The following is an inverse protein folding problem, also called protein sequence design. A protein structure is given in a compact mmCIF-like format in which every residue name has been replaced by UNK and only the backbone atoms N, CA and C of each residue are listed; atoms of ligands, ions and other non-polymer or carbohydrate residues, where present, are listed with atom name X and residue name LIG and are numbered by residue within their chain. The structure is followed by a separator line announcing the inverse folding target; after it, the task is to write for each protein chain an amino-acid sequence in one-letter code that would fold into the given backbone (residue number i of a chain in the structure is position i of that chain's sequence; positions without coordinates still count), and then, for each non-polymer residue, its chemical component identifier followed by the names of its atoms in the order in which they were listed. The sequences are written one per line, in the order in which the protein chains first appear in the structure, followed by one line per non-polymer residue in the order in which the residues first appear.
data_IF_259799279661
#
_entry.id   IF_259799279661
#
_cell.length_a   1.000
_cell.length_b   1.000
_cell.length_c   1.000
_cell.angle_alpha   90.00
_cell.angle_beta   90.00
_cell.angle_gamma   90.00
#
_symmetry.space_group_name_H-M   'P 1'
#
loop_
_entity.id
_entity.type
_entity.pdbx_description
1 polymer ?
#
# COMPACT_ATOMS: atom_id res chain seq x y z
N UNK A 1 -24.49 6.08 33.32
CA UNK A 1 -23.62 7.92 33.62
C UNK A 1 -22.45 7.66 33.43
N UNK A 2 -22.21 7.45 35.21
CA UNK A 2 -20.70 6.80 35.41
C UNK A 2 -19.83 6.63 34.67
N UNK A 3 -20.79 5.34 34.14
CA UNK A 3 -19.61 4.48 32.49
C UNK A 3 -19.10 5.25 31.92
N UNK A 4 -19.65 6.12 31.13
CA UNK A 4 -19.85 6.55 29.41
C UNK A 4 -18.84 7.67 30.24
N UNK A 5 -19.35 8.20 30.96
CA UNK A 5 -18.10 9.25 31.24
C UNK A 5 -16.80 9.06 31.84
N UNK A 6 -16.08 7.59 32.32
CA UNK A 6 -14.85 7.27 31.98
C UNK A 6 -15.01 6.44 30.83
N UNK A 7 -15.61 6.17 30.07
CA UNK A 7 -15.14 5.49 28.42
C UNK A 7 -14.96 6.66 27.74
N UNK A 8 -15.62 7.68 28.07
CA UNK A 8 -15.19 8.87 26.85
C UNK A 8 -13.52 9.74 27.58
N UNK A 9 -13.71 9.59 28.77
CA UNK A 9 -11.86 10.24 29.16
C UNK A 9 -10.88 9.28 28.74
N UNK A 10 -11.37 7.95 28.64
CA UNK A 10 -10.09 6.57 28.32
C UNK A 10 -10.22 7.10 27.06
N UNK A 11 -11.31 7.15 26.12
CA UNK A 11 -10.94 7.27 24.86
C UNK A 11 -10.03 8.28 23.76
N UNK A 12 -10.42 9.62 24.85
CA UNK A 12 -9.76 10.80 24.81
C UNK A 12 -8.14 10.26 25.36
N UNK A 13 -8.22 10.17 26.37
CA UNK A 13 -6.42 9.57 26.84
C UNK A 13 -6.21 9.10 25.47
N UNK A 14 -6.55 7.91 25.00
CA UNK A 14 -5.97 6.79 24.02
C UNK A 14 -5.29 6.92 22.39
N UNK A 15 -6.58 8.57 22.62
CA UNK A 15 -6.52 9.29 21.03
C UNK A 15 -5.36 10.28 21.26
N UNK A 16 -5.42 10.72 22.09
CA UNK A 16 -4.40 11.96 22.13
C UNK A 16 -2.65 10.96 22.38
N UNK A 17 -2.64 10.44 23.01
CA UNK A 17 -1.39 9.34 22.97
C UNK A 17 -0.87 8.64 21.40
N UNK A 18 -1.98 8.30 21.03
CA UNK A 18 -1.55 7.59 19.45
C UNK A 18 -1.62 8.83 18.67
N UNK A 19 -2.18 9.86 18.71
CA UNK A 19 -1.67 11.29 17.90
C UNK A 19 -0.27 11.63 17.99
N UNK A 20 0.21 11.52 19.40
CA UNK A 20 1.61 11.97 20.11
C UNK A 20 2.70 10.67 19.25
N UNK A 21 2.33 9.38 19.36
CA UNK A 21 3.31 8.44 18.87
C UNK A 21 2.89 8.38 17.19
N UNK A 22 2.28 8.53 16.57
CA UNK A 22 2.19 9.05 15.19
C UNK A 22 2.89 10.45 14.82
N UNK A 23 2.51 11.56 15.29
CA UNK A 23 3.40 12.78 15.27
C UNK A 23 4.77 12.03 15.42
N UNK A 24 5.21 11.67 16.19
CA UNK A 24 6.53 11.29 16.49
C UNK A 24 7.17 10.10 15.72
N UNK A 25 6.46 9.31 14.99
CA UNK A 25 6.88 8.31 14.00
C UNK A 25 7.04 9.35 12.71
N UNK A 26 6.02 10.11 12.68
CA UNK A 26 6.11 10.87 11.15
C UNK A 26 7.03 11.77 10.78
N UNK A 27 7.52 12.00 11.84
CA UNK A 27 8.44 13.07 12.01
C UNK A 27 10.03 12.61 11.78
N UNK A 28 10.04 11.22 12.62
CA UNK A 28 11.42 10.34 12.41
C UNK A 28 11.25 9.74 10.66
N UNK A 29 10.05 9.07 10.36
CA UNK A 29 10.19 8.48 8.86
C UNK A 29 10.28 10.06 8.21
N UNK A 30 10.14 10.98 8.21
CA UNK A 30 10.57 12.32 7.55
C UNK A 30 12.19 12.57 7.55
N UNK A 31 12.41 12.27 9.16
CA UNK A 31 13.80 12.61 8.69
C UNK A 31 15.11 11.61 8.09
N UNK A 32 14.24 10.40 7.63
CA UNK A 32 14.66 9.22 6.69
C UNK A 32 14.75 10.01 5.08
N UNK A 33 13.75 11.00 4.67
CA UNK A 33 13.63 11.39 3.44
C UNK A 33 15.25 11.97 3.19
N UNK A 34 15.40 12.29 2.11
CA UNK A 34 16.46 13.00 1.59
C UNK A 34 15.77 14.45 1.32
N UNK A 35 16.25 15.47 1.35
CA UNK A 35 16.11 16.34 1.31
C UNK A 35 14.83 17.15 -0.41
N UNK A 36 14.98 16.06 -0.93
CA UNK A 36 13.98 16.06 -2.03
C UNK A 36 12.70 15.33 -2.03
N UNK A 37 12.46 14.55 -1.07
CA UNK A 37 11.67 14.03 -0.48
C UNK A 37 11.49 12.27 -1.15
N UNK A 38 12.47 11.86 -0.29
CA UNK A 38 12.41 9.97 -1.13
C UNK A 38 11.70 9.48 0.18
N UNK A 39 10.35 8.78 -0.70
CA UNK A 39 9.37 7.88 -0.59
C UNK A 39 9.99 6.55 -0.35
N UNK A 40 11.03 6.11 -0.97
CA UNK A 40 11.49 5.03 -0.30
C UNK A 40 11.81 4.58 0.76
N UNK A 41 12.94 5.24 1.79
CA UNK A 41 13.02 5.56 3.13
C UNK A 41 11.89 5.78 3.98
N UNK A 42 11.11 6.26 3.59
CA UNK A 42 9.77 6.43 4.16
C UNK A 42 9.20 5.70 4.85
N UNK A 43 8.88 4.43 3.11
CA UNK A 43 7.55 3.60 3.60
C UNK A 43 8.93 2.17 3.89
N UNK A 44 10.36 1.75 3.81
CA UNK A 44 10.98 1.04 4.36
C UNK A 44 10.97 1.13 5.73
N UNK A 45 11.59 2.48 6.53
CA UNK A 45 10.96 2.59 7.56
C UNK A 45 9.79 2.39 8.14
N UNK A 46 8.97 2.68 7.95
CA UNK A 46 7.23 2.35 7.83
C UNK A 46 7.42 0.91 8.32
N UNK A 47 7.56 0.21 7.56
CA UNK A 47 7.26 -1.19 7.24
C UNK A 47 8.24 -1.89 8.39
N UNK A 48 9.09 -1.37 8.56
CA UNK A 48 10.39 -1.52 9.84
C UNK A 48 10.12 -1.69 10.88
N UNK A 49 9.65 -0.45 11.39
CA UNK A 49 8.33 -0.19 12.52
C UNK A 49 7.18 -1.19 12.71
N UNK A 50 6.50 -1.34 11.97
CA UNK A 50 5.02 -2.00 11.52
C UNK A 50 5.31 -3.63 11.84
N UNK A 51 6.55 -4.25 11.65
CA UNK A 51 7.20 -5.30 11.38
C UNK A 51 7.25 -5.40 13.00
N UNK A 52 8.41 -4.60 13.78
CA UNK A 52 8.43 -4.60 15.34
C UNK A 52 7.65 -4.43 15.53
N UNK A 53 6.09 -3.73 15.83
CA UNK A 53 5.17 -3.35 15.79
C UNK A 53 4.24 -4.69 16.30
N UNK A 54 4.79 -5.75 15.70
CA UNK A 54 3.55 -7.13 15.23
C UNK A 54 2.72 -6.94 14.31
N UNK A 55 2.35 -6.01 13.59
CA UNK A 55 1.42 -5.32 12.62
C UNK A 55 1.75 -6.58 11.66
N UNK A 56 2.88 -6.80 11.17
CA UNK A 56 3.33 -7.60 9.88
C UNK A 56 3.27 -9.05 10.36
N UNK A 57 2.09 -9.82 9.75
CA UNK A 57 2.54 -11.06 10.43
C UNK A 57 3.17 -12.44 9.97
N UNK A 58 2.99 -12.16 8.58
CA UNK A 58 4.15 -12.86 7.86
C UNK A 58 5.36 -11.90 7.23
N UNK A 59 6.35 -12.36 7.37
CA UNK A 59 7.73 -12.17 7.90
C UNK A 59 8.71 -12.45 6.57
N UNK A 60 7.78 -13.17 5.83
CA UNK A 60 8.73 -13.75 4.37
C UNK A 60 9.55 -14.56 4.89
N UNK A 61 9.51 -15.56 6.00
CA UNK A 61 10.98 -16.27 6.34
C UNK A 61 10.96 -17.11 5.45
N UNK A 62 10.00 -17.86 5.27
CA UNK A 62 9.52 -19.24 4.76
C UNK A 62 9.34 -18.90 3.25
N UNK A 63 9.63 -17.75 2.34
CA UNK A 63 9.73 -17.39 1.14
C UNK A 63 10.52 -17.51 0.34
N UNK A 64 10.32 -18.64 -0.43
CA UNK A 64 11.22 -19.44 -1.46
C UNK A 64 11.08 -18.63 -3.09
N UNK A 65 12.15 -18.47 -3.56
CA UNK A 65 12.08 -17.48 -4.74
C UNK A 65 13.01 -18.38 -5.91
N UNK A 66 12.26 -18.51 -6.98
CA UNK A 66 12.45 -19.37 -8.37
C UNK A 66 12.19 -18.15 -9.49
N UNK A 67 13.60 -18.48 -10.34
CA UNK A 67 13.77 -17.46 -11.39
C UNK A 67 13.72 -18.75 -12.52
N UNK A 68 12.65 -18.61 -13.55
CA UNK A 68 12.29 -19.57 -14.53
C UNK A 68 12.19 -19.22 -15.94
N UNK A 69 13.44 -19.24 -16.83
CA UNK A 69 13.00 -18.85 -18.29
C UNK A 69 12.67 -20.27 -18.81
N UNK A 70 11.85 -19.50 -19.96
CA UNK A 70 11.32 -20.48 -20.88
C UNK A 70 12.16 -21.07 -21.99
N UNK A 71 11.61 -22.28 -21.84
CA UNK A 71 12.93 -23.23 -22.67
C UNK A 71 13.34 -22.60 -23.95
N UNK A 72 11.96 -22.61 -24.62
CA UNK A 72 12.24 -22.17 -25.88
C UNK A 72 12.25 -20.50 -26.86
N UNK A 73 12.17 -19.59 -25.27
CA UNK A 73 12.17 -18.37 -25.56
C UNK A 73 12.97 -17.12 -24.48
N UNK A 74 14.53 -17.54 -24.47
CA UNK A 74 15.03 -17.14 -23.52
C UNK A 74 15.02 -15.62 -22.20
N UNK A 75 14.12 -14.78 -23.94
CA UNK A 75 13.44 -13.40 -23.32
C UNK A 75 12.42 -13.57 -22.65
N UNK A 76 11.36 -14.53 -22.35
CA UNK A 76 10.35 -14.90 -21.56
C UNK A 76 11.28 -15.55 -20.01
N UNK A 77 11.18 -14.90 -19.09
CA UNK A 77 11.29 -14.77 -17.85
C UNK A 77 10.74 -15.02 -16.85
N UNK A 78 9.73 -16.01 -15.74
CA UNK A 78 9.00 -16.08 -14.86
C UNK A 78 9.78 -15.59 -13.55
N UNK A 79 9.47 -14.83 -12.63
CA UNK A 79 9.90 -14.60 -11.15
C UNK A 79 8.48 -16.07 -10.18
N UNK A 80 8.99 -16.26 -9.49
CA UNK A 80 7.81 -16.95 -8.85
C UNK A 80 8.38 -16.58 -7.27
N UNK A 81 7.61 -16.18 -6.66
CA UNK A 81 7.82 -16.68 -5.11
C UNK A 81 6.66 -17.09 -4.66
N UNK A 82 7.52 -18.07 -3.81
CA UNK A 82 6.41 -19.56 -3.25
C UNK A 82 6.55 -19.59 -1.76
N UNK A 83 5.43 -19.18 -1.38
CA UNK A 83 5.06 -19.24 -0.13
C UNK A 83 4.07 -19.84 0.40
N UNK A 84 4.47 -20.83 1.96
CA UNK A 84 3.94 -21.34 2.24
C UNK A 84 2.98 -21.50 3.09
N UNK A 85 3.92 -20.52 4.15
CA UNK A 85 2.66 -19.51 5.04
C UNK A 85 1.63 -19.32 4.43
N UNK A 86 1.60 -18.65 3.59
CA UNK A 86 -0.12 -18.15 2.85
C UNK A 86 -0.90 -18.88 2.75
N UNK A 87 -0.02 -19.97 2.46
CA UNK A 87 -1.74 -21.00 2.07
C UNK A 87 -2.01 -21.84 3.11
N UNK A 88 -1.92 -21.61 4.81
CA UNK A 88 -1.89 -22.05 5.58
C UNK A 88 -2.79 -20.65 6.15
N UNK A 89 -2.85 -19.43 5.50
CA UNK A 89 -3.73 -18.32 5.98
C UNK A 89 -5.20 -18.46 6.15
N UNK A 90 -5.83 -19.01 6.80
CA UNK A 90 -7.24 -18.69 6.66
C UNK A 90 -8.17 -17.66 7.15
N UNK A 91 -7.18 -16.14 7.72
CA UNK A 91 -7.96 -15.02 8.49
C UNK A 91 -7.77 -13.93 8.07
N UNK A 92 -8.46 -12.84 7.88
CA UNK A 92 -7.76 -11.24 8.43
C UNK A 92 -6.86 -11.00 9.45
N UNK A 93 -6.18 -9.81 9.16
CA UNK A 93 -5.43 -9.37 10.19
C UNK A 93 -6.72 -8.24 10.96
N UNK A 94 -6.38 -8.39 12.49
CA UNK A 94 -7.29 -7.13 13.23
C UNK A 94 -8.83 -7.50 13.66
N UNK A 95 -9.07 -6.51 14.51
CA UNK A 95 -10.52 -7.00 15.20
C UNK A 95 -11.37 -6.58 14.30
N UNK A 96 -12.33 -7.16 14.38
CA UNK A 96 -13.72 -7.36 13.26
C UNK A 96 -14.87 -6.49 13.65
N UNK A 97 -14.63 -5.91 14.86
CA UNK A 97 -15.72 -5.42 15.89
C UNK A 97 -14.96 -3.97 16.72
N UNK A 98 -15.50 -3.25 16.70
CA UNK A 98 -15.29 -1.92 18.07
C UNK A 98 -15.72 -1.74 19.14
N UNK A 99 -14.09 -1.82 19.77
CA UNK A 99 -14.38 -1.16 21.27
C UNK A 99 -15.62 -0.48 21.63
N UNK A 100 -15.42 -0.56 23.04
CA UNK A 100 -16.96 0.82 23.63
C UNK A 100 -16.18 1.86 23.06
N UNK A 101 -17.11 2.63 23.16
CA UNK A 101 -16.71 4.44 22.79
C UNK A 101 -15.47 4.42 21.63
N UNK A 102 -15.90 3.72 20.78
CA UNK A 102 -15.19 3.50 19.31
C UNK A 102 -16.34 3.16 18.39
N UNK A 103 -16.20 4.12 17.35
CA UNK A 103 -17.54 3.91 15.90
C UNK A 103 -16.29 3.01 15.09
N UNK A 104 -17.74 2.07 14.21
CA UNK A 104 -17.42 1.24 13.21
C UNK A 104 -17.72 1.81 11.81
N UNK A 105 -17.41 3.16 11.21
CA UNK A 105 -17.23 4.08 10.13
C UNK A 105 -16.82 2.91 8.32
N UNK A 106 -18.33 3.01 8.01
CA UNK A 106 -18.07 2.48 6.90
C UNK A 106 -18.02 0.74 6.62
N UNK A 107 -18.98 0.29 7.46
CA UNK A 107 -19.04 -1.49 7.72
C UNK A 107 -17.37 -1.61 7.95
N UNK A 108 -17.05 -0.72 8.58
CA UNK A 108 -15.69 -1.27 9.20
C UNK A 108 -14.47 -1.72 8.05
N UNK A 109 -14.30 -1.05 7.30
CA UNK A 109 -13.43 -0.95 6.33
C UNK A 109 -12.17 -0.92 6.91
N UNK A 110 -11.45 -1.83 6.59
CA UNK A 110 -9.90 -1.96 6.86
C UNK A 110 -8.59 -1.03 6.59
N UNK A 111 -9.30 0.07 5.69
CA UNK A 111 -8.61 1.24 5.13
C UNK A 111 -9.04 2.44 5.52
N UNK A 112 -10.41 2.42 6.43
CA UNK A 112 -10.84 3.84 7.22
C UNK A 112 -9.82 4.15 8.17
N UNK A 113 -8.72 4.96 7.85
CA UNK A 113 -8.09 5.81 8.53
C UNK A 113 -8.28 5.44 10.62
N UNK A 114 -10.08 5.48 10.75
CA UNK A 114 -11.18 6.08 11.87
C UNK A 114 -11.01 3.99 12.57
N UNK A 115 -11.07 3.14 11.51
CA UNK A 115 -11.01 1.48 12.10
C UNK A 115 -10.03 1.16 12.18
N UNK A 116 -8.77 1.58 11.21
CA UNK A 116 -7.26 1.07 11.52
C UNK A 116 -6.89 0.88 12.95
N UNK A 117 -7.43 2.52 13.71
CA UNK A 117 -7.41 2.50 15.10
C UNK A 117 -6.96 1.39 15.85
N UNK A 118 -8.60 1.02 16.19
CA UNK A 118 -9.19 0.05 16.62
C UNK A 118 -8.59 -1.37 16.42
N UNK A 119 -8.99 -1.34 15.00
CA UNK A 119 -8.24 -2.65 14.34
C UNK A 119 -7.39 -3.73 14.43
N UNK A 120 -6.13 -2.76 14.54
CA UNK A 120 -4.69 -2.86 14.60
C UNK A 120 -4.22 -2.43 16.52
N UNK A 121 -5.40 -2.64 16.80
CA UNK A 121 -5.08 -2.78 18.93
C UNK A 121 -4.09 -0.81 18.94
N UNK A 122 -4.32 -0.28 18.41
CA UNK A 122 -3.99 1.40 18.34
C UNK A 122 -2.18 1.40 17.90
N UNK A 123 -2.08 0.44 17.39
CA UNK A 123 -0.21 0.24 17.46
C UNK A 123 0.42 0.79 15.80
N UNK A 124 -1.10 0.62 14.57
CA UNK A 124 -0.74 0.80 13.60
C UNK A 124 -0.87 2.31 13.35
N UNK A 125 0.21 2.76 12.68
CA UNK A 125 0.52 4.24 12.33
C UNK A 125 0.44 4.85 10.95
N UNK A 126 -0.36 5.17 10.50
CA UNK A 126 -0.06 5.48 8.41
C UNK A 126 1.14 6.51 8.63
N UNK A 127 1.66 6.48 6.99
CA UNK A 127 2.32 7.32 6.56
C UNK A 127 1.74 8.37 5.40
N UNK A 128 1.34 9.73 5.84
CA UNK A 128 0.97 10.48 4.69
C UNK A 128 1.60 10.09 3.35
N UNK A 129 0.84 9.99 2.20
CA UNK A 129 1.47 9.89 1.03
C UNK A 129 0.58 11.26 -0.08
N UNK A 130 1.64 12.25 -0.13
CA UNK A 130 0.44 12.92 -0.99
C UNK A 130 1.03 13.06 -2.62
N UNK A 131 -0.15 12.94 -2.72
CA UNK A 131 -0.16 12.38 -4.54
C UNK A 131 -0.97 13.76 -5.19
N UNK A 132 -0.56 13.72 -6.33
CA UNK A 132 -1.15 14.81 -7.53
C UNK A 132 -2.92 14.76 -7.17
N UNK A 133 -3.52 13.73 -7.25
CA UNK A 133 -5.25 13.88 -7.10
C UNK A 133 -5.79 13.70 -5.72
N UNK A 134 -4.77 13.97 -4.49
CA UNK A 134 -5.68 13.89 -3.22
C UNK A 134 -4.61 13.05 -2.20
N UNK A 135 -5.21 12.57 -0.49
CA UNK A 135 -4.61 12.57 0.18
C UNK A 135 -4.58 10.88 0.26
N UNK A 136 -3.31 10.69 0.37
CA UNK A 136 -2.91 8.79 0.42
C UNK A 136 -2.54 8.71 2.25
N UNK A 137 -2.86 7.30 2.44
CA UNK A 137 -1.61 6.78 3.57
C UNK A 137 -1.50 5.47 3.06
N UNK A 138 -0.41 5.31 3.73
CA UNK A 138 0.89 4.49 3.01
C UNK A 138 0.29 3.45 5.26
N UNK A 139 0.32 1.88 4.70
CA UNK A 139 0.34 1.32 5.77
C UNK A 139 1.24 -0.71 5.30
N UNK A 140 2.13 -0.72 6.33
CA UNK A 140 2.57 -2.17 6.29
C UNK A 140 1.52 -3.03 5.82
N UNK A 141 1.51 -3.96 4.88
CA UNK A 141 0.70 -4.69 4.39
C UNK A 141 0.88 -6.30 5.45
N UNK A 142 -0.44 -6.22 6.58
CA UNK A 142 0.11 -7.37 7.22
C UNK A 142 0.22 -8.66 6.90
N UNK A 143 0.08 -8.85 5.65
CA UNK A 143 0.44 -9.94 4.72
C UNK A 143 1.03 -9.75 3.22
N UNK A 144 2.05 -9.14 3.55
CA UNK A 144 2.92 -9.26 2.62
C UNK A 144 2.86 -10.16 1.33
N UNK A 145 2.94 -9.59 0.08
CA UNK A 145 3.60 -10.41 -1.21
C UNK A 145 5.17 -10.92 -1.14
N UNK A 146 5.79 -9.61 -0.75
CA UNK A 146 7.17 -9.34 -1.18
C UNK A 146 7.85 -8.50 0.22
N UNK A 147 9.07 -8.15 0.03
CA UNK A 147 9.66 -7.37 0.96
C UNK A 147 8.78 -5.99 0.64
N UNK A 148 8.77 -4.71 2.16
CA UNK A 148 8.54 -3.81 2.24
C UNK A 148 6.79 -3.83 1.10
N UNK A 149 6.46 -4.75 1.24
CA UNK A 149 4.77 -4.53 0.59
C UNK A 149 3.48 -3.04 1.66
N UNK A 150 3.25 -2.32 0.95
CA UNK A 150 2.71 -1.84 1.51
C UNK A 150 1.35 -1.26 0.78
N UNK A 151 -0.08 -1.14 1.48
CA UNK A 151 -1.24 -0.70 0.84
C UNK A 151 -1.46 0.75 1.18
N UNK A 152 -1.38 1.41 0.04
CA UNK A 152 -1.53 3.26 0.01
C UNK A 152 -2.80 3.58 -0.75
N UNK A 153 -3.60 3.83 0.70
CA UNK A 153 -5.14 4.06 0.67
C UNK A 153 -4.79 5.65 0.67
N UNK A 154 -6.57 5.61 -0.31
CA UNK A 154 -7.11 7.07 -0.10
C UNK A 154 -7.76 7.64 1.20
N UNK A 155 -7.34 8.46 1.46
CA UNK A 155 -7.96 9.02 3.07
C UNK A 155 -9.92 9.25 3.28
N UNK A 156 -10.02 9.70 1.45
CA UNK A 156 -11.25 9.13 1.67
C UNK A 156 -12.25 8.36 1.63
N UNK A 157 -12.97 7.36 1.86
CA UNK A 157 -13.55 6.51 1.59
C UNK A 157 -14.19 5.98 0.12
N UNK A 158 -13.58 6.33 -1.02
CA UNK A 158 -14.05 6.11 -2.23
C UNK A 158 -13.64 5.06 -3.00
N UNK A 159 -14.80 4.24 -3.60
CA UNK A 159 -14.34 2.96 -4.51
C UNK A 159 -13.31 2.38 -5.45
N UNK A 160 -13.07 1.46 -5.12
CA UNK A 160 -11.95 1.31 -5.83
C UNK A 160 -12.19 1.34 -7.52
N UNK A 161 -13.60 1.21 -7.90
CA UNK A 161 -14.14 0.90 -8.83
C UNK A 161 -13.89 2.56 -9.99
N UNK A 162 -13.56 2.75 -10.99
CA UNK A 162 -12.66 3.99 -11.77
C UNK A 162 -14.13 4.51 -12.34
N UNK A 163 -14.78 3.58 -12.84
CA UNK A 163 -16.58 3.97 -13.38
C UNK A 163 -17.27 4.63 -12.51
N UNK A 164 -17.74 5.83 -13.22
CA UNK A 164 -18.83 6.44 -12.77
C UNK A 164 -20.28 6.65 -13.40
N UNK A 165 -21.20 7.31 -13.20
CA UNK A 165 -21.95 7.64 -13.32
C UNK A 165 -22.23 7.85 -14.38
N UNK A 166 -21.53 8.26 -15.57
CA UNK A 166 -21.48 8.43 -16.55
C UNK A 166 -19.65 8.45 -17.50
N UNK A 167 -19.68 8.64 -18.76
CA UNK A 167 -18.30 8.61 -19.39
C UNK A 167 -17.46 9.65 -18.71
N UNK A 168 -17.73 10.82 -18.87
CA UNK A 168 -16.81 12.29 -18.38
C UNK A 168 -16.47 11.81 -16.69
N UNK A 169 -17.52 11.30 -16.14
CA UNK A 169 -16.47 11.31 -14.57
C UNK A 169 -15.86 9.96 -14.65
N UNK A 170 -16.19 8.81 -15.20
CA UNK A 170 -15.58 7.43 -15.63
C UNK A 170 -14.31 7.78 -16.29
N UNK A 171 -13.76 8.86 -17.36
CA UNK A 171 -12.12 9.07 -17.59
C UNK A 171 -11.70 10.05 -16.96
N UNK A 172 -12.59 10.96 -15.80
CA UNK A 172 -11.72 11.74 -15.20
C UNK A 172 -11.16 11.29 -13.29
N UNK A 173 -12.37 10.58 -13.49
CA UNK A 173 -11.86 9.25 -12.46
C UNK A 173 -10.45 8.51 -12.98
N UNK A 174 -10.61 7.62 -14.16
CA UNK A 174 -9.53 7.19 -14.54
C UNK A 174 -8.27 7.92 -14.68
N UNK A 175 -8.35 9.29 -15.36
CA UNK A 175 -7.11 10.16 -15.56
C UNK A 175 -6.60 10.39 -13.94
N UNK A 176 -7.18 10.42 -12.92
CA UNK A 176 -6.47 10.66 -11.84
C UNK A 176 -5.78 9.98 -11.21
N UNK A 177 -6.21 8.73 -11.57
CA UNK A 177 -5.88 7.30 -11.16
C UNK A 177 -4.07 6.84 -11.59
N UNK A 178 -4.44 6.98 -13.26
CA UNK A 178 -3.57 7.27 -13.45
C UNK A 178 -2.24 7.85 -13.22
N UNK A 179 -2.73 9.40 -13.34
CA UNK A 179 -1.27 10.66 -12.89
C UNK A 179 -0.78 10.09 -11.55
N UNK A 180 -1.77 9.50 -10.63
CA UNK A 180 -1.39 9.16 -8.89
C UNK A 180 -0.01 7.95 -9.00
N UNK A 181 -0.75 7.13 -9.51
CA UNK A 181 0.07 5.73 -10.34
C UNK A 181 1.09 6.20 -10.72
N UNK A 182 1.71 6.95 -11.58
CA UNK A 182 2.49 7.25 -11.95
C UNK A 182 3.80 8.07 -11.27
N UNK A 183 2.81 9.10 -11.10
CA UNK A 183 4.00 9.30 -9.56
C UNK A 183 3.89 8.88 -8.44
N UNK A 184 3.14 7.70 -8.38
CA UNK A 184 4.44 6.53 -7.02
C UNK A 184 5.08 6.18 -7.93
N UNK A 185 4.99 5.60 -8.93
CA UNK A 185 6.56 4.87 -9.70
C UNK A 185 7.34 5.35 -9.67
N UNK A 186 7.31 7.02 -10.19
CA UNK A 186 8.53 7.63 -10.24
C UNK A 186 9.45 7.98 -8.63
N UNK A 187 8.64 8.11 -7.59
CA UNK A 187 8.81 8.23 -6.20
C UNK A 187 9.25 6.72 -5.68
N UNK A 188 8.60 5.69 -6.19
CA UNK A 188 9.23 4.31 -6.07
C UNK A 188 10.20 3.53 -6.88
N UNK A 189 11.17 4.36 -7.89
CA UNK A 189 11.95 3.46 -8.91
C UNK A 189 12.03 1.73 -8.79
N UNK A 190 12.32 1.47 -7.33
CA UNK A 190 13.10 0.21 -6.85
C UNK A 190 11.99 -0.46 -6.30
N UNK A 191 10.44 -0.37 -6.76
CA UNK A 191 8.88 -0.84 -6.53
C UNK A 191 8.14 -1.10 -7.54
N UNK A 192 7.63 -2.53 -7.29
CA UNK A 192 6.37 -2.83 -7.97
C UNK A 192 5.13 -1.81 -7.85
N UNK A 193 4.40 -0.80 -8.25
CA UNK A 193 3.33 -0.27 -7.62
C UNK A 193 2.31 -0.98 -8.56
N UNK A 194 1.43 -0.96 -8.11
CA UNK A 194 0.45 -1.77 -9.02
C UNK A 194 -0.97 -1.12 -8.00
N UNK A 195 -2.42 -1.14 -9.17
CA UNK A 195 -3.82 -0.90 -8.12
C UNK A 195 -4.77 -2.52 -9.39
N UNK A 196 -5.29 -2.98 -8.20
CA UNK A 196 -5.95 -3.33 -8.35
C UNK A 196 -7.48 -3.86 -8.96
N UNK A 197 -7.91 -3.64 -10.11
CA UNK A 197 -9.28 -3.14 -10.07
C UNK A 197 -10.42 -4.29 -10.12
N UNK A 198 -11.75 -3.60 -9.93
CA UNK A 198 -13.14 -4.14 -9.77
C UNK A 198 -13.23 -5.57 -10.53
N UNK A 199 -12.90 -6.67 -9.86
CA UNK A 199 -13.07 -7.83 -10.23
C UNK A 199 -11.72 -8.49 -10.48
N UNK A 200 -10.58 -7.51 -10.44
CA UNK A 200 -8.70 -8.03 -10.76
C UNK A 200 -8.72 -8.48 -9.21
N UNK A 201 -8.85 -8.97 -8.73
CA UNK A 201 -8.19 -9.23 -7.45
C UNK A 201 -8.55 -8.34 -6.13
N UNK A 202 -9.00 -7.21 -6.17
CA UNK A 202 -9.24 -6.12 -5.15
C UNK A 202 -9.66 -6.57 -4.34
N UNK A 203 -9.15 -6.67 -2.70
CA UNK A 203 -9.46 -7.13 -1.60
C UNK A 203 -10.63 -6.46 -0.60
N UNK A 204 -10.44 -5.31 -0.76
CA UNK A 204 -11.31 -3.83 -0.59
C UNK A 204 -12.10 -3.43 -1.34
N UNK A 205 -13.09 -4.06 -2.43
CA UNK A 205 -13.56 -2.79 -3.46
C UNK A 205 -14.24 -2.19 -2.95
N UNK A 206 -14.50 -1.34 -2.01
CA UNK A 206 -15.08 -0.46 -1.73
C UNK A 206 -14.20 0.51 -1.08
N UNK A 207 -13.11 0.51 -1.13
CA UNK A 207 -11.96 1.97 -1.27
C UNK A 207 -10.66 1.27 -1.64
N UNK A 208 -10.83 2.91 -2.37
CA UNK A 208 -9.44 3.13 -3.59
C UNK A 208 -8.11 2.66 -2.61
N UNK A 209 -7.54 2.11 -3.18
CA UNK A 209 -5.92 1.59 -2.76
C UNK A 209 -4.92 1.43 -4.02
N UNK A 210 -3.18 1.89 -4.04
CA UNK A 210 -2.68 1.27 -4.25
C UNK A 210 -1.94 0.42 -3.84
N UNK A 211 -1.26 -0.43 -3.98
CA UNK A 211 -0.24 -1.46 -3.73
C UNK A 211 1.25 -1.25 -4.06
N UNK A 212 2.05 -1.19 -3.18
CA UNK A 212 3.45 -1.02 -3.27
C UNK A 212 4.30 -2.58 -2.46
N UNK A 213 5.63 -2.83 -3.27
CA UNK A 213 6.30 -3.72 -2.78
C UNK A 213 7.38 -3.54 -3.39
N UNK A 214 8.35 -3.90 -2.88
CA UNK A 214 9.87 -3.86 -3.26
C UNK A 214 10.00 -5.34 -4.30
N UNK A 215 10.78 -4.48 -5.80
CA UNK A 215 11.22 -5.74 -6.83
C UNK A 215 12.53 -6.45 -6.32
N UNK A 216 12.16 -7.52 -7.21
CA UNK A 216 12.91 -8.68 -6.54
C UNK A 216 14.69 -8.15 -6.24
N UNK A 217 14.98 -8.79 -5.65
CA UNK A 217 16.53 -7.85 -5.49
C UNK A 217 17.13 -8.79 -7.12
N UNK A 218 17.80 -7.45 -7.23
CA UNK A 218 18.79 -7.70 -8.70
C UNK A 218 17.92 -7.62 -9.91
N UNK A 219 16.79 -7.32 -9.66
CA UNK A 219 15.56 -7.82 -10.97
C UNK A 219 15.46 -5.57 -11.08
N UNK A 220 16.04 -5.27 -12.02
CA UNK A 220 16.01 -3.55 -12.64
C UNK A 220 14.19 -3.64 -12.98
N UNK A 221 13.89 -4.32 -14.44
CA UNK A 221 13.12 -4.54 -14.42
C UNK A 221 12.25 -5.54 -15.14
N UNK A 222 10.75 -5.68 -14.73
CA UNK A 222 10.19 -6.84 -14.98
C UNK A 222 9.78 -7.26 -16.89
N UNK A 223 10.05 -8.57 -16.94
CA UNK A 223 9.69 -8.71 -18.39
C UNK A 223 8.75 -7.59 -19.35
N UNK A 224 7.38 -7.60 -18.76
CA UNK A 224 6.70 -6.11 -18.98
C UNK A 224 7.34 -4.87 -18.90
N UNK A 225 7.89 -4.64 -18.26
CA UNK A 225 8.37 -3.39 -18.28
C UNK A 225 9.38 -3.26 -19.39
N UNK A 226 10.36 -4.41 -19.84
CA UNK A 226 10.90 -4.90 -20.59
C UNK A 226 10.77 -4.34 -22.19
N UNK A 227 9.39 -5.12 -22.15
CA UNK A 227 8.84 -5.45 -22.97
C UNK A 227 7.98 -3.92 -23.88
N UNK A 228 7.66 -3.37 -23.03
CA UNK A 228 7.18 -1.87 -22.95
C UNK A 228 8.14 -1.13 -23.64
N UNK A 229 9.27 -0.84 -23.32
CA UNK A 229 10.53 -0.44 -23.88
C UNK A 229 10.69 -0.64 -25.14
N UNK A 230 10.92 -2.02 -25.63
CA UNK A 230 10.86 -2.42 -27.11
C UNK A 230 9.69 -2.14 -27.78
N UNK A 231 8.63 -2.24 -27.60
CA UNK A 231 7.31 -1.71 -28.18
C UNK A 231 7.70 -0.03 -28.01
N UNK A 232 8.18 0.92 -27.69
CA UNK A 232 8.19 2.35 -27.42
C UNK A 232 9.41 2.97 -28.69
N UNK A 233 10.55 2.06 -28.47
CA UNK A 233 11.83 1.45 -29.39
C UNK A 233 11.22 1.78 -30.83
N UNK A 234 10.19 0.66 -31.06
CA UNK A 234 9.70 0.04 -32.68
C UNK A 234 8.83 1.38 -32.85
N UNK A 235 7.95 2.09 -32.24
CA UNK A 235 7.36 2.62 -32.41
C UNK A 235 7.16 4.26 -32.98
N UNK A 236 9.35 4.71 -32.83
CA UNK A 236 9.77 5.55 -32.51
C UNK A 236 9.69 7.03 -31.87
N UNK A 237 9.01 6.31 -29.93
CA UNK A 237 8.71 7.28 -29.53
C UNK A 237 9.50 7.57 -28.56
N UNK A 238 10.50 6.42 -28.41
CA UNK A 238 11.58 6.47 -27.50
C UNK A 238 13.00 7.56 -27.83
N UNK A 239 12.80 8.63 -26.49
CA UNK A 239 13.71 9.67 -26.68
C UNK A 239 14.53 8.81 -25.63
N UNK A 240 15.95 8.83 -26.37
CA UNK A 240 16.83 8.43 -25.58
C UNK A 240 17.32 9.17 -24.40
N UNK A 241 17.16 8.72 -23.45
CA UNK A 241 17.51 9.57 -22.00
C UNK A 241 16.39 10.13 -20.83
N UNK A 242 15.09 9.79 -21.61
CA UNK A 242 14.16 9.70 -20.62
C UNK A 242 14.10 9.11 -18.91
N UNK A 243 14.87 9.56 -17.90
CA UNK A 243 14.90 8.46 -16.86
C UNK A 243 13.02 8.68 -16.34
N UNK A 244 12.82 7.23 -17.01
CA UNK A 244 11.46 6.67 -15.85
C UNK A 244 12.38 5.87 -14.34
#
# INVERSE_FOLDING_TARGET
MISDSIHQAMTGLIRRQYDRARQDLSARLQALSDPEGDLVSVIEGLVAHQVHAGIVQDDLHALERFQITAPRDPARVFFVDYNPARARRHHGAGRAEAPPGWDRVNAGCYLCPENILWQQRFCQFPAPVPLPSGSYHAWANPFPLGHFHVTIAADAHVPQAWMGQDRAQSLDSLARRIVDLVHLAQQLPRYLVFENGTGAGATLPQHHHFQALKKWPGLTRYPIEAAARVQEERDGTGKAGQPF
#
